data_IF_563092606320
#
_entry.id   IF_563092606320
#
_cell.length_a   1.000
_cell.length_b   1.000
_cell.length_c   1.000
_cell.angle_alpha   90.00
_cell.angle_beta   90.00
_cell.angle_gamma   90.00
#
_symmetry.space_group_name_H-M   'P 1'
#
loop_
_entity.id
_entity.type
_entity.pdbx_description
1 polymer ?
#
# COMPACT_ATOMS: atom_id res chain seq x y z
N UNK A 1 -4.77 24.08 9.10
CA UNK A 1 -3.92 22.74 8.80
C UNK A 1 -5.16 21.91 7.46
N UNK A 2 -4.20 21.73 6.66
CA UNK A 2 -4.54 20.52 5.53
C UNK A 2 -4.88 19.29 6.07
N UNK A 3 -5.97 18.82 5.73
CA UNK A 3 -6.86 17.44 6.01
C UNK A 3 -6.40 16.31 5.42
N UNK A 4 -6.47 14.91 5.92
CA UNK A 4 -5.69 14.40 5.12
C UNK A 4 -6.40 13.61 3.43
N UNK A 5 -7.34 14.42 3.39
CA UNK A 5 -8.34 14.24 2.11
C UNK A 5 -7.44 14.90 0.93
N UNK A 6 -7.13 16.09 1.35
CA UNK A 6 -6.37 17.53 0.54
C UNK A 6 -4.97 16.95 0.51
N UNK A 7 -4.24 16.31 1.26
CA UNK A 7 -2.79 15.47 1.44
C UNK A 7 -3.03 14.61 0.46
N UNK A 8 -3.98 13.44 0.22
CA UNK A 8 -3.66 12.83 -0.76
C UNK A 8 -4.40 12.90 -2.50
N UNK A 9 -5.20 14.07 -2.04
CA UNK A 9 -5.34 14.71 -3.46
C UNK A 9 -4.62 15.34 -4.25
N UNK A 10 -4.10 16.28 -3.73
CA UNK A 10 -2.58 16.63 -3.90
C UNK A 10 -1.29 15.75 -4.26
N UNK A 11 -1.13 14.65 -3.79
CA UNK A 11 -0.47 13.70 -3.76
C UNK A 11 -0.53 12.89 -4.77
N UNK A 12 -1.80 12.31 -5.05
CA UNK A 12 -2.14 12.11 -6.50
C UNK A 12 -2.14 12.83 -7.58
N UNK A 13 -2.32 14.64 -6.97
CA UNK A 13 -1.63 14.99 -8.62
C UNK A 13 -0.34 15.26 -9.21
N UNK A 14 0.52 15.55 -7.92
CA UNK A 14 2.25 15.21 -7.81
C UNK A 14 2.54 13.69 -8.92
N UNK A 15 1.39 12.42 -8.35
CA UNK A 15 1.99 11.71 -8.95
C UNK A 15 1.76 11.28 -10.26
N UNK A 16 0.27 11.86 -10.71
CA UNK A 16 0.21 11.57 -12.07
C UNK A 16 0.54 13.07 -13.24
N UNK A 17 1.49 13.88 -12.36
CA UNK A 17 2.23 14.84 -13.43
C UNK A 17 3.76 14.54 -13.35
N UNK A 18 3.89 12.72 -12.34
CA UNK A 18 5.51 12.69 -12.48
C UNK A 18 6.21 13.55 -11.92
N UNK A 19 5.64 13.95 -10.80
CA UNK A 19 6.74 14.86 -9.25
C UNK A 19 6.35 13.75 -8.32
N UNK A 20 7.71 12.67 -8.22
CA UNK A 20 7.79 11.92 -7.76
C UNK A 20 7.85 12.22 -5.99
N UNK A 21 8.71 13.12 -5.86
CA UNK A 21 9.15 13.75 -4.91
C UNK A 21 8.12 14.42 -4.07
N UNK A 22 7.38 14.78 -4.90
CA UNK A 22 6.87 15.65 -4.16
C UNK A 22 5.22 14.95 -3.71
N UNK A 23 4.27 13.96 -4.96
CA UNK A 23 3.80 13.00 -4.43
C UNK A 23 4.47 12.35 -3.34
N UNK A 24 5.74 11.84 -2.86
CA UNK A 24 6.03 10.89 -1.42
C UNK A 24 6.18 11.79 -0.23
N UNK A 25 6.79 12.95 -0.47
CA UNK A 25 6.81 13.77 0.84
C UNK A 25 4.59 14.06 0.96
N UNK A 26 3.98 14.38 0.07
CA UNK A 26 2.51 14.57 0.29
C UNK A 26 1.89 13.05 0.91
N UNK A 27 2.35 11.98 0.58
CA UNK A 27 2.08 11.02 1.15
C UNK A 27 2.45 10.21 2.33
N UNK A 28 3.77 10.53 2.60
CA UNK A 28 4.33 10.34 4.14
C UNK A 28 3.79 11.02 5.10
N UNK A 29 3.34 12.80 4.33
CA UNK A 29 2.67 13.88 5.09
C UNK A 29 1.14 13.06 5.47
N UNK A 30 0.52 12.16 4.72
CA UNK A 30 -0.34 11.99 4.75
C UNK A 30 -0.57 10.67 5.68
N UNK A 31 0.40 9.89 6.02
CA UNK A 31 0.29 8.53 6.27
C UNK A 31 0.52 9.16 8.34
N UNK A 32 1.59 10.16 8.06
CA UNK A 32 1.68 10.66 9.77
C UNK A 32 0.87 11.05 10.07
N UNK A 33 -0.14 11.58 9.47
CA UNK A 33 -1.60 12.43 10.03
C UNK A 33 -2.58 11.23 10.30
N UNK A 34 -2.68 10.33 9.62
CA UNK A 34 -4.08 9.45 9.45
C UNK A 34 -3.20 8.42 10.49
N UNK A 35 -1.95 8.16 10.87
CA UNK A 35 -1.88 6.92 11.63
C UNK A 35 -1.81 7.62 13.40
N UNK A 36 -1.83 9.00 13.74
CA UNK A 36 -2.26 9.41 14.81
C UNK A 36 -3.67 9.68 14.59
N UNK A 37 -4.79 9.74 14.01
CA UNK A 37 -5.63 9.72 14.52
C UNK A 37 -6.23 7.69 14.45
N UNK A 38 -5.47 7.11 13.64
CA UNK A 38 -5.97 5.74 13.74
C UNK A 38 -5.49 4.93 15.19
N UNK A 39 -4.76 5.52 15.89
CA UNK A 39 -4.27 5.13 17.12
C UNK A 39 -5.25 5.27 18.55
N UNK A 40 -6.63 6.49 18.27
CA UNK A 40 -7.38 7.03 19.03
C UNK A 40 -8.73 6.51 18.24
N UNK A 41 -8.78 5.96 17.02
CA UNK A 41 -10.09 6.00 16.28
C UNK A 41 -9.92 4.50 15.47
N UNK A 42 -9.02 3.39 15.90
CA UNK A 42 -8.85 2.24 15.29
C UNK A 42 -10.38 1.87 14.63
N UNK A 43 -11.48 1.86 15.68
CA UNK A 43 -12.78 1.17 15.33
C UNK A 43 -13.69 2.12 14.47
N UNK A 44 -13.17 3.52 13.89
CA UNK A 44 -13.76 4.09 13.01
C UNK A 44 -13.22 3.52 11.20
N UNK A 45 -14.52 3.24 10.50
CA UNK A 45 -13.74 3.04 9.28
C UNK A 45 -13.41 3.56 8.11
N UNK A 46 -13.92 4.86 8.27
CA UNK A 46 -13.24 6.00 8.13
C UNK A 46 -12.12 6.70 7.91
N UNK A 47 -11.56 6.06 8.92
CA UNK A 47 -10.30 6.09 9.40
C UNK A 47 -9.25 5.11 9.27
N UNK A 48 -9.63 3.57 9.10
CA UNK A 48 -9.19 2.49 8.75
C UNK A 48 -9.01 2.69 7.37
N UNK A 49 -9.80 2.92 6.66
CA UNK A 49 -9.67 2.84 5.37
C UNK A 49 -9.00 4.39 4.74
N UNK A 50 -8.69 5.16 5.51
CA UNK A 50 -7.90 6.21 4.62
C UNK A 50 -6.62 5.60 5.42
N UNK A 51 -6.49 5.56 6.13
CA UNK A 51 -5.33 4.31 6.66
C UNK A 51 -4.53 3.84 5.31
N UNK A 52 -5.42 2.66 5.19
CA UNK A 52 -5.01 1.89 4.38
C UNK A 52 -4.69 2.56 2.81
N UNK A 53 -5.87 3.26 2.42
CA UNK A 53 -5.55 4.01 0.96
C UNK A 53 -4.18 4.49 1.06
N UNK A 54 -3.51 5.34 2.42
CA UNK A 54 -2.55 5.70 2.21
C UNK A 54 -1.22 4.97 2.13
N UNK A 55 -1.20 3.95 2.71
CA UNK A 55 -0.15 3.26 2.43
C UNK A 55 0.08 2.43 1.20
N UNK A 56 -1.24 2.13 0.65
CA UNK A 56 -1.24 1.74 -0.69
C UNK A 56 -0.50 2.57 -1.93
N UNK A 57 -1.51 3.75 -1.62
CA UNK A 57 -0.89 4.92 -2.48
C UNK A 57 0.75 5.48 -2.59
N UNK A 58 1.28 5.15 -1.27
CA UNK A 58 2.52 5.27 -1.34
C UNK A 58 3.30 4.07 -1.65
N UNK A 59 2.66 2.48 -1.80
CA UNK A 59 3.03 1.69 -2.32
C UNK A 59 3.57 1.50 -3.43
N UNK A 60 2.36 2.04 -4.26
CA UNK A 60 2.46 2.34 -5.61
C UNK A 60 3.57 2.98 -6.31
N UNK A 61 3.58 4.52 -5.85
CA UNK A 61 4.57 5.40 -5.74
C UNK A 61 5.64 4.72 -5.91
N UNK A 62 6.53 3.56 -5.05
CA UNK A 62 7.75 2.58 -4.49
C UNK A 62 7.91 1.51 -5.56
N UNK A 63 6.64 1.51 -6.38
CA UNK A 63 6.74 0.04 -7.46
C UNK A 63 6.96 0.83 -8.35
N UNK A 64 6.32 2.44 -9.11
CA UNK A 64 6.78 2.98 -9.89
C UNK A 64 8.13 3.49 -10.34
N UNK A 65 9.13 3.70 -9.10
CA UNK A 65 10.41 4.21 -8.95
C UNK A 65 11.41 3.26 -8.91
N UNK A 66 10.86 1.62 -8.89
CA UNK A 66 11.68 0.14 -8.97
C UNK A 66 12.16 0.26 -6.96
N UNK A 67 11.48 0.80 -6.54
CA UNK A 67 12.11 0.73 -5.16
C UNK A 67 11.36 -0.89 -4.38
N UNK A 68 11.25 -1.62 -4.92
CA UNK A 68 10.93 -3.25 -4.24
C UNK A 68 10.72 -3.28 -3.16
N UNK A 69 11.91 -3.12 -1.92
CA UNK A 69 11.92 -3.28 -1.02
C UNK A 69 11.16 -2.49 -0.38
N UNK A 70 10.57 -1.20 -0.58
CA UNK A 70 9.86 0.04 0.06
C UNK A 70 8.48 -0.40 -0.04
N UNK A 71 8.22 -0.53 -1.58
CA UNK A 71 6.62 -0.75 -1.91
C UNK A 71 6.18 -2.28 -0.89
N UNK A 72 7.03 -3.54 -0.92
CA UNK A 72 6.24 -4.61 0.11
C UNK A 72 6.57 -4.35 1.39
N UNK A 73 7.23 -3.37 1.95
CA UNK A 73 7.26 -2.80 2.98
C UNK A 73 6.11 -2.01 3.69
N UNK A 74 5.35 -0.91 2.40
CA UNK A 74 4.35 -0.39 2.83
C UNK A 74 2.72 -1.20 2.29
N UNK A 75 2.73 -2.22 1.34
CA UNK A 75 1.89 -3.57 1.40
C UNK A 75 1.71 -4.23 2.83
N UNK A 76 3.00 -4.73 3.63
CA UNK A 76 2.62 -5.59 4.94
C UNK A 76 2.19 -4.89 5.78
N UNK A 77 2.47 -3.46 6.02
CA UNK A 77 1.70 -2.90 7.56
C UNK A 77 0.64 -2.90 7.56
N UNK A 78 -0.17 -2.66 6.52
CA UNK A 78 -1.78 -3.04 6.20
C UNK A 78 -2.39 -4.24 7.35
N UNK A 79 -1.25 -5.43 5.87
CA UNK A 79 -1.81 -6.76 5.48
C UNK A 79 -1.73 -7.21 7.14
N UNK A 80 -0.33 -7.09 7.96
CA UNK A 80 -0.18 -7.32 9.19
C UNK A 80 -1.43 -7.11 10.39
N UNK A 81 -1.49 -5.27 10.54
CA UNK A 81 -2.48 -5.04 11.23
C UNK A 81 -3.82 -5.31 11.18
N UNK A 82 -3.95 -6.02 10.00
CA UNK A 82 -5.54 -5.85 9.66
C UNK A 82 -5.87 -7.91 10.28
N UNK A 83 -4.62 -8.39 9.47
CA UNK A 83 -4.67 -9.79 9.87
C UNK A 83 -5.03 -10.06 11.55
N UNK A 84 -4.24 -9.73 11.83
CA UNK A 84 -3.67 -9.60 13.63
C UNK A 84 -5.02 -9.10 14.28
N UNK A 85 -5.77 -7.72 13.84
CA UNK A 85 -7.13 -7.49 14.48
C UNK A 85 -8.32 -8.60 13.93
N UNK A 86 -8.29 -9.04 12.73
CA UNK A 86 -9.08 -9.80 12.40
C UNK A 86 -9.44 -11.32 13.27
N UNK A 87 -8.17 -11.81 13.98
CA UNK A 87 -7.74 -12.86 14.76
C UNK A 87 -8.92 -12.36 16.13
N UNK A 88 -8.82 -11.08 16.92
CA UNK A 88 -9.32 -10.69 18.23
C UNK A 88 -10.39 -9.94 18.07
N UNK A 89 -10.77 -9.48 16.59
CA UNK A 89 -12.08 -8.91 16.43
C UNK A 89 -13.48 -9.87 16.45
N UNK A 90 -14.43 -9.54 17.52
CA UNK A 90 -15.77 -10.74 17.67
C UNK A 90 -16.40 -9.77 16.09
N UNK A 91 -17.06 -11.18 15.53
CA UNK A 91 -17.75 -10.78 13.62
C UNK A 91 -19.14 -10.10 14.11
N UNK A 92 -19.51 -9.90 15.05
CA UNK A 92 -20.80 -9.03 15.50
C UNK A 92 -20.07 -7.62 15.85
N UNK A 93 -19.01 -7.26 15.96
CA UNK A 93 -18.82 -5.25 15.89
C UNK A 93 -19.04 -4.84 14.64
N UNK A 94 -18.65 -3.49 14.46
CA UNK A 94 -19.34 -3.06 13.11
C UNK A 94 -18.48 -2.53 12.35
N UNK A 95 -16.71 -2.77 12.85
CA UNK A 95 -15.94 -2.42 11.83
C UNK A 95 -15.19 -3.61 11.48
N UNK A 96 -15.98 -5.22 12.11
CA UNK A 96 -15.59 -6.52 11.35
C UNK A 96 -15.56 -6.64 9.83
N UNK A 97 -16.74 -6.26 9.00
CA UNK A 97 -16.95 -5.88 7.70
C UNK A 97 -16.01 -5.32 7.46
N UNK A 98 -15.41 -4.05 7.59
CA UNK A 98 -14.33 -2.98 7.44
C UNK A 98 -13.20 -3.55 7.34
N UNK A 99 -12.65 -3.97 8.47
CA UNK A 99 -11.01 -4.98 8.57
C UNK A 99 -10.92 -6.38 7.37
N UNK A 100 -12.03 -7.05 7.32
CA UNK A 100 -12.10 -7.50 6.66
C UNK A 100 -11.72 -7.39 4.94
N UNK A 101 -12.81 -6.38 4.64
CA UNK A 101 -12.69 -5.93 3.48
C UNK A 101 -11.11 -5.07 2.90
N UNK A 102 -10.66 -4.57 4.05
CA UNK A 102 -9.58 -4.23 3.67
C UNK A 102 -8.40 -5.06 3.67
N UNK A 103 -8.19 -6.18 4.67
CA UNK A 103 -7.37 -7.28 4.52
C UNK A 103 -7.10 -8.05 3.16
N UNK A 104 -8.91 -8.04 2.77
CA UNK A 104 -9.21 -8.60 0.92
C UNK A 104 -7.87 -8.07 0.03
N UNK A 105 -8.34 -6.34 0.43
CA UNK A 105 -7.46 -5.61 -0.71
C UNK A 105 -6.01 -5.15 -0.66
N UNK A 106 -5.53 -5.90 0.88
CA UNK A 106 -3.99 -5.45 1.21
C UNK A 106 -3.60 -7.46 0.35
N UNK A 107 -4.47 -8.07 0.73
CA UNK A 107 -3.89 -9.58 -0.08
C UNK A 107 -3.90 -9.37 -1.80
N UNK A 108 -4.77 -8.47 -2.44
CA UNK A 108 -5.01 -8.22 -3.75
C UNK A 108 -3.29 -7.56 -4.10
N UNK A 109 -3.00 -6.87 -3.19
CA UNK A 109 -1.92 -5.71 -3.69
C UNK A 109 -0.89 -6.62 -3.74
N UNK A 110 -0.54 -7.85 -2.54
CA UNK A 110 0.68 -8.16 -2.62
C UNK A 110 0.63 -9.58 -3.74
N UNK A 111 -0.35 -10.17 -4.40
CA UNK A 111 -0.73 -10.65 -4.85
C UNK A 111 -0.03 -10.36 -6.33
N UNK A 112 -0.85 -8.99 -6.50
CA UNK A 112 0.03 -8.26 -7.57
C UNK A 112 1.32 -7.58 -7.73
N UNK A 113 1.86 -7.21 -6.16
CA UNK A 113 3.59 -7.21 -6.35
C UNK A 113 3.84 -8.53 -6.38
N UNK A 114 3.80 -9.76 -5.69
CA UNK A 114 4.65 -11.35 -6.35
C UNK A 114 4.25 -11.20 -7.91
N UNK A 115 3.12 -10.86 -8.42
CA UNK A 115 3.25 -11.34 -9.78
C UNK A 115 3.95 -10.52 -10.86
N UNK A 116 4.04 -9.41 -10.14
CA UNK A 116 5.40 -8.62 -10.87
C UNK A 116 6.71 -8.77 -10.70
N UNK A 117 7.37 -9.39 -9.47
CA UNK A 117 8.25 -9.74 -9.24
C UNK A 117 8.33 -10.95 -9.71
N UNK A 118 7.45 -12.15 -10.18
CA UNK A 118 8.02 -13.17 -11.32
C UNK A 118 7.74 -12.75 -12.10
N UNK A 119 7.21 -11.84 -13.22
CA UNK A 119 7.53 -11.51 -14.80
C UNK A 119 8.74 -10.75 -14.63
N UNK A 120 9.12 -10.27 -13.63
CA UNK A 120 10.87 -9.27 -13.89
C UNK A 120 11.75 -10.48 -13.71
N UNK A 121 11.66 -11.20 -13.09
CA UNK A 121 12.45 -12.67 -12.95
C UNK A 121 12.44 -13.54 -14.26
N UNK A 122 11.44 -13.28 -14.96
CA UNK A 122 11.39 -14.67 -15.74
C UNK A 122 11.96 -14.05 -17.39
N UNK A 123 11.87 -12.45 -17.23
CA UNK A 123 12.36 -11.70 -18.32
C UNK A 123 13.82 -11.79 -17.90
N UNK A 124 14.76 -11.75 -17.02
CA UNK A 124 15.93 -11.85 -17.07
C UNK A 124 16.73 -13.09 -17.76
N UNK A 125 16.39 -14.16 -17.92
CA UNK A 125 16.61 -15.76 -18.16
C UNK A 125 16.10 -16.34 -19.89
N UNK A 126 16.11 -15.06 -21.24
CA UNK A 126 15.87 -15.79 -22.20
C UNK A 126 16.96 -14.79 -23.07
N UNK A 127 17.83 -14.00 -22.29
CA UNK A 127 18.94 -13.11 -23.35
C UNK A 127 20.58 -14.12 -23.29
N UNK A 128 20.51 -14.72 -22.50
CA UNK A 128 21.74 -15.71 -21.81
C UNK A 128 21.79 -17.24 -22.08
N UNK A 129 20.79 -17.77 -22.43
CA UNK A 129 20.62 -18.80 -22.76
C UNK A 129 20.93 -19.67 -24.11
N UNK A 130 21.26 -18.40 -25.44
CA UNK A 130 21.33 -18.67 -26.70
C UNK A 130 22.98 -19.00 -27.22
N UNK A 131 23.23 -18.90 -26.61
CA UNK A 131 25.13 -18.65 -27.01
C UNK A 131 25.79 -19.98 -26.59
N UNK A 132 24.60 -21.22 -25.80
CA UNK A 132 25.67 -22.42 -25.76
C UNK A 132 24.99 -23.80 -26.31
N UNK A 133 24.64 -23.46 -27.65
CA UNK A 133 24.27 -24.77 -28.50
C UNK A 133 25.22 -24.77 -29.74
N UNK A 134 25.72 -24.76 -30.03
CA UNK A 134 27.23 -25.29 -31.31
C UNK A 134 27.64 -26.31 -31.03
#
# INVERSE_FOLDING_TARGET
>A
METWRQLISKANQSFKAGDWQDAEKRYLTAITRVEHLYKDYADNEQVLMAWLASYHNLSELYGRLGRVDAQLSHIMVPYHQLKNRLIIQADHEPIYAAILHGLSLSCKELYLYQKQQLENSEGVNLKYMHQVLH
#
